data_IF_634193980524
#
_entry.id   IF_634193980524
#
_cell.length_a   1.000
_cell.length_b   1.000
_cell.length_c   1.000
_cell.angle_alpha   90.00
_cell.angle_beta   90.00
_cell.angle_gamma   90.00
#
_symmetry.space_group_name_H-M   'P 1'
#
loop_
_entity.id
_entity.type
_entity.pdbx_description
1 polymer ?
#
# COMPACT_ATOMS: atom_id res chain seq x y z
N UNK A 1 -4.37 10.20 -23.15
CA UNK A 1 -4.33 10.46 -21.42
C UNK A 1 -4.43 12.03 -21.83
N UNK A 2 -4.71 12.76 -21.38
CA UNK A 2 -4.83 14.47 -21.22
C UNK A 2 -3.44 14.40 -20.60
N UNK A 3 -2.73 15.96 -20.88
CA UNK A 3 -1.48 16.35 -20.68
C UNK A 3 -1.98 16.61 -19.24
N UNK A 4 -2.54 17.06 -18.49
CA UNK A 4 -3.08 17.09 -16.92
C UNK A 4 -2.98 15.74 -16.15
N UNK A 5 -3.24 14.71 -16.58
CA UNK A 5 -3.41 13.53 -16.12
C UNK A 5 -1.77 12.79 -15.73
N UNK A 6 -0.70 12.71 -17.18
CA UNK A 6 0.27 12.76 -17.18
C UNK A 6 1.31 13.78 -16.19
N UNK A 7 1.05 14.82 -16.03
CA UNK A 7 1.47 15.41 -15.17
C UNK A 7 1.42 15.25 -13.72
N UNK A 8 -0.14 15.17 -13.54
CA UNK A 8 -0.58 14.71 -11.67
C UNK A 8 0.00 13.15 -11.29
N UNK A 9 0.06 12.25 -12.78
CA UNK A 9 0.93 11.43 -12.37
C UNK A 9 2.17 10.79 -11.86
N UNK A 10 3.27 11.82 -13.02
CA UNK A 10 4.47 12.39 -12.67
C UNK A 10 4.46 13.20 -11.42
N UNK A 11 4.19 14.37 -11.15
CA UNK A 11 4.17 14.91 -10.18
C UNK A 11 3.82 13.97 -8.56
N UNK A 12 3.48 13.07 -8.49
CA UNK A 12 2.97 12.06 -7.32
C UNK A 12 3.88 10.95 -7.37
N UNK A 13 4.87 10.46 -8.56
CA UNK A 13 5.72 9.79 -8.23
C UNK A 13 7.18 10.15 -8.27
N UNK A 14 7.06 11.93 -8.31
CA UNK A 14 8.18 12.36 -8.27
C UNK A 14 8.28 12.82 -6.45
N UNK A 15 6.98 13.25 -6.15
CA UNK A 15 7.01 13.55 -4.68
C UNK A 15 7.40 12.04 -3.83
N UNK A 16 7.04 11.07 -4.05
CA UNK A 16 7.09 10.06 -3.41
C UNK A 16 8.70 9.16 -3.59
N UNK A 17 9.50 9.70 -4.77
CA UNK A 17 10.46 9.48 -5.11
C UNK A 17 11.71 10.32 -3.85
N UNK A 18 11.13 10.96 -4.03
CA UNK A 18 11.84 12.99 -3.31
C UNK A 18 11.82 12.22 -2.26
N UNK A 19 10.32 11.75 -1.29
CA UNK A 19 10.20 11.74 0.20
C UNK A 19 10.99 10.53 0.52
N UNK A 20 11.56 8.79 -0.22
CA UNK A 20 12.00 8.27 -0.07
C UNK A 20 13.20 7.96 -0.28
N UNK A 21 13.81 8.95 -1.38
CA UNK A 21 15.68 9.66 -1.14
C UNK A 21 15.97 10.12 -0.01
N UNK A 22 14.85 11.28 0.71
CA UNK A 22 15.48 12.16 2.03
C UNK A 22 15.36 10.75 3.21
N UNK A 23 14.08 10.01 3.14
CA UNK A 23 14.60 9.06 3.84
C UNK A 23 15.92 8.54 4.32
N UNK A 24 16.31 8.20 2.91
CA UNK A 24 17.75 7.13 2.78
C UNK A 24 18.68 7.87 3.24
N UNK A 25 18.40 9.20 2.27
CA UNK A 25 19.47 10.09 2.71
C UNK A 25 19.85 10.65 4.93
N UNK A 26 18.81 10.41 5.23
CA UNK A 26 19.26 10.81 6.74
C UNK A 26 18.65 9.63 7.49
N UNK A 27 18.58 8.31 6.52
CA UNK A 27 18.79 7.53 7.89
C UNK A 27 20.11 6.95 8.49
N UNK A 28 20.91 6.88 7.96
CA UNK A 28 22.72 6.90 9.02
C UNK A 28 22.84 7.41 10.19
N UNK A 29 22.08 8.85 10.18
CA UNK A 29 22.28 9.75 11.31
C UNK A 29 22.18 9.10 12.25
N UNK A 30 21.16 7.80 12.28
CA UNK A 30 21.15 6.84 13.55
C UNK A 30 19.95 7.43 14.40
N UNK A 31 18.84 8.77 14.02
CA UNK A 31 17.73 8.93 14.26
C UNK A 31 16.61 8.10 14.21
N UNK A 32 16.33 7.91 13.16
CA UNK A 32 15.01 6.57 12.78
C UNK A 32 15.86 5.25 13.32
N UNK A 33 15.20 4.83 14.22
CA UNK A 33 15.73 3.84 14.73
C UNK A 33 14.70 2.61 14.52
N UNK A 34 13.27 2.59 13.55
CA UNK A 34 12.54 1.60 12.96
C UNK A 34 13.60 0.94 11.51
N UNK A 35 13.32 -0.58 11.51
CA UNK A 35 13.62 -1.18 10.07
C UNK A 35 12.62 -0.09 9.16
N UNK A 36 13.54 0.65 8.09
CA UNK A 36 12.78 1.00 6.96
C UNK A 36 12.64 0.35 5.59
N UNK A 37 11.73 -0.07 4.90
CA UNK A 37 11.69 -0.34 3.03
C UNK A 37 11.08 0.86 2.83
N UNK A 38 12.44 1.01 1.56
CA UNK A 38 12.05 2.08 0.81
C UNK A 38 10.86 1.47 -0.62
N UNK A 39 10.30 2.68 -1.42
CA UNK A 39 9.34 1.83 -2.26
C UNK A 39 10.13 2.69 -3.72
N UNK A 40 11.36 3.10 -3.31
CA UNK A 40 12.31 3.37 -4.77
C UNK A 40 12.30 2.45 -5.84
N UNK A 41 11.90 3.12 -6.76
CA UNK A 41 11.72 2.44 -8.36
C UNK A 41 9.89 2.05 -8.34
N UNK A 42 9.17 1.72 -7.34
CA UNK A 42 7.85 1.56 -7.56
C UNK A 42 6.97 2.00 -7.37
N UNK A 43 7.31 3.61 -7.74
CA UNK A 43 6.22 4.93 -7.27
C UNK A 43 4.72 4.62 -8.59
N UNK A 44 5.29 4.03 -9.31
CA UNK A 44 3.89 3.83 -10.12
C UNK A 44 2.78 3.15 -10.07
N UNK A 45 2.71 2.16 -9.25
CA UNK A 45 1.70 1.74 -8.44
C UNK A 45 0.81 2.75 -7.89
N UNK A 46 1.71 3.16 -6.73
CA UNK A 46 0.79 4.21 -5.80
C UNK A 46 0.10 5.15 -6.60
N UNK A 47 1.33 5.80 -7.65
CA UNK A 47 0.46 6.98 -8.32
C UNK A 47 -0.80 6.93 -9.40
N UNK A 48 -0.57 5.81 -9.55
CA UNK A 48 -2.03 5.90 -10.36
C UNK A 48 -2.69 5.06 -9.32
N UNK A 49 -2.91 4.25 -8.53
CA UNK A 49 -3.69 3.95 -7.43
C UNK A 49 -4.75 5.76 -7.09
N UNK A 50 -3.55 6.71 -6.29
CA UNK A 50 -4.13 7.98 -6.28
C UNK A 50 -5.32 8.66 -6.75
N UNK A 51 -5.12 7.56 -8.49
CA UNK A 51 -5.83 8.69 -9.39
C UNK A 51 -7.14 7.98 -9.72
N UNK A 52 -7.02 6.93 -9.06
CA UNK A 52 -8.11 5.66 -9.72
C UNK A 52 -9.13 5.05 -8.48
N UNK A 53 -8.75 6.15 -7.05
CA UNK A 53 -9.66 5.54 -5.83
C UNK A 53 -10.22 6.43 -5.24
N UNK A 54 -10.95 6.88 -4.74
CA UNK A 54 -11.88 7.87 -4.09
C UNK A 54 -11.45 8.27 -2.72
N UNK A 55 -11.46 9.33 -2.05
CA UNK A 55 -10.52 9.73 -0.54
C UNK A 55 -12.00 8.78 0.19
N UNK A 56 -12.72 8.82 -0.10
CA UNK A 56 -13.75 7.75 1.29
C UNK A 56 -13.66 6.21 1.25
N UNK A 57 -12.64 5.39 -0.10
CA UNK A 57 -11.95 4.67 -0.27
C UNK A 57 -11.25 3.73 1.02
N UNK A 58 -11.12 2.68 1.05
CA UNK A 58 -10.57 2.02 1.77
C UNK A 58 -9.11 1.38 1.66
N UNK A 59 -7.74 2.04 1.99
CA UNK A 59 -6.37 1.25 1.80
C UNK A 59 -5.79 0.68 2.83
N UNK A 60 -4.93 -0.54 2.52
CA UNK A 60 -4.72 -1.07 3.41
C UNK A 60 -3.18 -1.49 2.89
N UNK A 61 -2.01 -1.77 3.88
CA UNK A 61 -0.89 -2.08 3.01
C UNK A 61 -0.08 -3.04 3.62
N UNK A 62 1.19 -3.26 3.11
CA UNK A 62 2.24 -4.01 3.51
C UNK A 62 3.34 -3.58 4.46
N UNK A 63 4.61 -3.62 5.03
CA UNK A 63 5.68 -3.28 5.86
C UNK A 63 6.08 -1.97 4.97
N UNK A 64 6.15 -2.28 3.37
CA UNK A 64 6.76 -1.33 2.39
C UNK A 64 5.47 0.05 2.07
N UNK A 65 5.37 0.34 3.31
CA UNK A 65 4.25 1.36 3.12
C UNK A 65 3.56 2.84 2.93
N UNK A 66 5.24 3.44 2.36
CA UNK A 66 5.38 4.95 2.85
C UNK A 66 4.62 5.37 1.13
N UNK A 67 5.10 4.87 0.28
CA UNK A 67 3.94 5.19 -1.12
C UNK A 67 2.79 5.25 -1.21
N UNK A 68 2.06 3.95 -0.52
CA UNK A 68 0.51 3.85 -0.28
C UNK A 68 0.10 5.01 0.38
N UNK A 69 0.53 4.74 1.63
CA UNK A 69 -0.38 6.23 2.62
C UNK A 69 -0.10 7.82 2.35
N UNK A 70 1.53 8.19 1.36
CA UNK A 70 1.14 9.06 0.96
C UNK A 70 0.13 9.24 -0.55
N UNK A 71 0.23 8.19 -1.35
CA UNK A 71 -0.65 8.11 -2.25
C UNK A 71 -2.08 8.45 -2.11
N UNK A 72 -2.45 8.00 -0.87
CA UNK A 72 -4.07 7.76 -0.55
C UNK A 72 -3.99 9.28 0.36
N UNK A 73 -2.91 9.55 0.44
CA UNK A 73 -3.31 11.47 0.67
C UNK A 73 -3.04 11.80 2.30
N UNK A 74 -2.61 10.67 2.79
CA UNK A 74 -1.93 10.64 4.47
C UNK A 74 -0.64 11.95 4.25
N UNK A 75 -1.17 12.26 5.74
CA UNK A 75 -0.28 13.85 6.03
C UNK A 75 1.36 13.58 6.32
N UNK A 76 2.20 13.58 5.31
CA UNK A 76 3.58 13.63 5.19
C UNK A 76 4.19 13.75 6.83
N UNK A 77 3.81 14.96 7.15
CA UNK A 77 4.28 15.25 8.38
C UNK A 77 4.73 14.52 10.09
N UNK A 78 3.32 13.97 9.81
CA UNK A 78 2.93 12.93 10.42
C UNK A 78 3.74 11.46 10.38
N UNK A 79 3.71 11.32 9.16
CA UNK A 79 4.68 10.16 9.11
C UNK A 79 6.07 10.23 9.14
N UNK A 80 6.45 11.04 8.80
CA UNK A 80 8.18 11.01 9.01
C UNK A 80 8.17 11.57 10.64
N UNK A 81 7.35 12.10 11.09
CA UNK A 81 6.84 12.46 12.83
C UNK A 81 7.03 10.92 13.53
N UNK A 82 6.02 9.81 12.60
CA UNK A 82 6.32 8.87 13.07
C UNK A 82 7.91 7.15 12.93
N UNK A 83 8.27 7.63 11.66
CA UNK A 83 9.45 6.98 11.32
C UNK A 83 10.59 7.28 12.27
N UNK A 84 10.58 8.68 12.92
CA UNK A 84 11.52 9.30 14.01
C UNK A 84 10.91 9.24 15.34
N UNK A 85 9.97 8.53 16.23
CA UNK A 85 9.21 7.75 17.46
C UNK A 85 8.73 8.92 17.98
N UNK A 86 8.19 10.17 17.36
CA UNK A 86 7.86 11.33 17.88
C UNK A 86 6.26 10.81 18.16
N UNK A 87 5.73 11.43 19.30
CA UNK A 87 3.76 11.69 19.79
C UNK A 87 3.62 12.33 18.94
N UNK A 88 3.80 13.05 18.39
CA UNK A 88 2.88 13.80 16.80
C UNK A 88 3.04 12.90 15.95
N UNK A 89 3.76 11.96 15.40
CA UNK A 89 3.63 10.71 14.80
C UNK A 89 2.13 10.06 14.37
N UNK A 90 1.63 9.87 13.18
CA UNK A 90 0.01 9.29 12.37
C UNK A 90 0.10 7.94 14.01
N UNK A 91 1.01 7.56 14.43
CA UNK A 91 1.13 5.88 15.29
C UNK A 91 1.15 6.68 16.65
N UNK A 92 1.35 7.80 17.01
CA UNK A 92 2.05 8.19 18.34
C UNK A 92 3.35 7.93 18.48
N UNK A 93 3.93 8.27 17.35
CA UNK A 93 5.35 7.05 17.67
C UNK A 93 5.78 5.70 17.97
N UNK A 94 4.73 5.07 17.96
CA UNK A 94 5.12 3.68 17.98
C UNK A 94 5.07 2.44 17.29
N UNK A 95 4.59 2.85 16.06
CA UNK A 95 4.21 1.89 14.74
C UNK A 95 5.79 1.83 13.87
N UNK A 96 6.44 3.43 13.74
CA UNK A 96 7.74 3.24 13.18
C UNK A 96 7.25 3.19 11.71
N UNK A 97 8.22 2.89 10.52
CA UNK A 97 7.72 3.10 9.20
C UNK A 97 7.34 1.73 8.68
N UNK A 98 7.10 0.67 9.93
CA UNK A 98 6.15 -1.19 9.19
C UNK A 98 4.39 -0.76 9.43
N UNK A 99 3.82 0.35 10.30
CA UNK A 99 2.55 0.53 11.50
C UNK A 99 2.43 2.05 11.06
N UNK A 100 2.16 2.24 9.85
CA UNK A 100 1.43 4.13 9.40
C UNK A 100 -0.24 3.76 9.15
N UNK A 101 -1.04 4.53 9.87
CA UNK A 101 -1.99 4.78 9.72
C UNK A 101 -2.80 6.76 9.47
N UNK A 102 -3.96 6.48 9.00
CA UNK A 102 -3.88 7.96 8.54
C UNK A 102 -5.55 7.35 8.36
N UNK A 103 -6.51 7.44 9.44
CA UNK A 103 -8.22 7.43 9.55
C UNK A 103 -8.86 8.69 9.11
N UNK A 104 -8.00 10.10 8.56
CA UNK A 104 -8.82 11.28 7.70
C UNK A 104 -9.05 10.66 6.83
N UNK A 105 -8.06 9.90 6.36
CA UNK A 105 -8.46 9.11 4.45
C UNK A 105 -8.53 8.05 4.70
N UNK A 106 -8.64 7.38 5.58
CA UNK A 106 -9.19 5.84 5.36
C UNK A 106 -8.27 5.10 4.73
N UNK A 107 -6.97 5.63 5.18
CA UNK A 107 -5.65 4.59 5.06
C UNK A 107 -5.59 3.61 6.49
N UNK A 108 -6.52 2.05 6.58
CA UNK A 108 -6.47 1.46 7.54
C UNK A 108 -5.48 1.17 8.26
N UNK A 109 -4.49 1.07 7.29
CA UNK A 109 -2.63 0.94 8.16
C UNK A 109 -1.99 -0.17 7.42
N UNK A 110 -0.96 -0.19 8.13
CA UNK A 110 0.09 -1.11 7.37
C UNK A 110 0.56 -2.17 8.28
N UNK A 111 1.08 -3.26 8.31
CA UNK A 111 1.65 -4.50 8.35
C UNK A 111 3.02 -4.80 8.20
N UNK A 112 3.30 -5.72 9.43
CA UNK A 112 4.98 -6.32 8.96
C UNK A 112 5.07 -7.85 8.84
N UNK A 113 3.42 -8.03 9.21
CA UNK A 113 3.46 -9.38 8.73
C UNK A 113 2.87 -10.30 7.72
N UNK A 114 3.53 -10.30 6.41
CA UNK A 114 2.98 -10.75 5.42
C UNK A 114 1.41 -11.48 4.99
N UNK A 115 1.28 -11.12 3.77
CA UNK A 115 -0.45 -11.49 4.24
C UNK A 115 -1.11 -10.88 4.59
N UNK A 116 -0.94 -10.45 5.72
CA UNK A 116 -2.09 -10.02 6.86
C UNK A 116 -3.11 -8.69 6.63
N UNK A 117 -2.31 -7.76 5.46
CA UNK A 117 -3.03 -6.53 5.02
C UNK A 117 -4.76 -7.31 4.38
N UNK A 118 -4.29 -8.87 3.55
CA UNK A 118 -5.13 -9.14 2.55
C UNK A 118 -6.38 -9.48 3.37
N UNK A 119 -6.82 -10.22 4.74
CA UNK A 119 -7.74 -10.75 5.01
C UNK A 119 -8.61 -9.42 6.22
N UNK A 120 -7.42 -8.34 6.52
CA UNK A 120 -7.74 -7.10 6.85
C UNK A 120 -9.08 -6.31 5.96
N UNK A 121 -8.08 -6.38 4.43
CA UNK A 121 -8.72 -5.85 3.18
C UNK A 121 -10.25 -5.81 2.88
N UNK A 122 -10.30 -7.82 3.29
CA UNK A 122 -11.24 -8.36 2.39
C UNK A 122 -12.54 -7.79 3.53
N UNK A 123 -12.47 -8.28 4.81
CA UNK A 123 -13.29 -7.47 6.13
C UNK A 123 -13.52 -6.22 5.82
N UNK A 124 -12.78 -5.52 5.43
CA UNK A 124 -12.96 -4.01 5.45
C UNK A 124 -14.47 -3.93 4.23
N UNK A 125 -13.84 -4.89 2.95
CA UNK A 125 -14.92 -4.68 1.72
C UNK A 125 -16.28 -5.06 2.26
N UNK A 126 -16.15 -6.37 3.18
CA UNK A 126 -17.39 -6.94 3.73
C UNK A 126 -18.22 -5.82 4.26
N UNK A 127 -17.35 -5.16 5.26
CA UNK A 127 -18.13 -4.13 5.73
C UNK A 127 -18.88 -3.22 5.16
N UNK A 128 -18.16 -2.90 3.91
CA UNK A 128 -18.92 -1.64 3.24
C UNK A 128 -20.20 -2.26 2.47
N UNK A 129 -20.19 -3.32 2.10
CA UNK A 129 -21.14 -4.42 1.78
C UNK A 129 -22.47 -4.39 2.62
N UNK A 130 -22.31 -4.92 3.98
CA UNK A 130 -23.15 -4.81 4.94
C UNK A 130 -23.93 -3.56 5.04
N UNK A 131 -22.91 -2.41 5.40
CA UNK A 131 -23.44 -0.88 5.19
C UNK A 131 -23.99 -0.32 4.45
N UNK A 132 -23.77 -1.37 3.29
CA UNK A 132 -24.68 -0.83 2.07
C UNK A 132 -23.67 0.65 1.31
N UNK A 133 -22.67 0.26 1.84
CA UNK A 133 -21.56 1.93 1.33
C UNK A 133 -21.27 1.51 -0.35
N UNK A 134 -20.89 2.91 -1.02
CA UNK A 134 -20.38 2.83 -2.38
C UNK A 134 -18.80 2.29 -2.05
N UNK A 135 -18.24 2.01 -1.21
CA UNK A 135 -16.85 2.58 -0.61
C UNK A 135 -16.10 0.81 -1.11
N UNK A 136 -14.62 1.22 -1.72
CA UNK A 136 -13.75 0.18 -2.33
C UNK A 136 -12.87 0.04 -0.90
N UNK A 137 -12.64 -1.42 -0.83
CA UNK A 137 -11.16 -1.55 -0.26
C UNK A 137 -10.20 -1.89 -1.03
N UNK A 138 -9.08 -1.30 -1.22
CA UNK A 138 -7.77 -1.29 -2.13
C UNK A 138 -6.83 -2.40 -1.25
N UNK A 139 -6.20 -3.43 -1.11
CA UNK A 139 -5.18 -4.42 -0.22
C UNK A 139 -3.88 -4.04 -1.27
N UNK A 140 -2.82 -3.40 -0.94
CA UNK A 140 -1.30 -3.49 -1.32
C UNK A 140 -1.00 -4.99 -0.85
N UNK A 141 -0.58 -5.55 -1.68
CA UNK A 141 0.39 -7.03 -1.29
C UNK A 141 2.07 -6.86 -2.50
N UNK A 142 2.79 -7.49 -1.70
CA UNK A 142 4.21 -8.23 -2.59
C UNK A 142 3.75 -9.23 -3.66
N UNK A 143 4.43 -9.66 -3.99
CA UNK A 143 4.96 -10.59 -4.88
C UNK A 143 4.76 -11.90 -3.73
N UNK A 144 5.29 -11.98 -2.92
CA UNK A 144 5.32 -13.30 -2.17
C UNK A 144 4.23 -13.27 -1.30
N UNK A 145 3.25 -12.46 -1.26
CA UNK A 145 2.17 -12.41 -0.28
C UNK A 145 0.90 -13.73 -0.79
N UNK A 146 1.20 -13.29 -2.62
CA UNK A 146 0.42 -14.56 -3.18
C UNK A 146 0.77 -15.83 -3.15
N UNK A 147 1.96 -16.29 -2.45
CA UNK A 147 2.30 -17.89 -2.00
C UNK A 147 1.58 -17.84 -0.67
N UNK A 148 1.39 -16.83 0.32
CA UNK A 148 0.63 -17.33 1.27
C UNK A 148 -0.92 -18.43 1.32
N UNK A 149 -1.14 -19.27 1.90
CA UNK A 149 -2.51 -20.05 1.94
C UNK A 149 -3.67 -19.01 2.34
N UNK A 150 -3.17 -17.84 3.32
CA UNK A 150 -4.48 -16.64 3.50
C UNK A 150 -4.63 -15.74 2.42
N UNK A 151 -4.00 -15.96 1.12
CA UNK A 151 -4.52 -15.46 -0.09
C UNK A 151 -5.31 -15.82 -0.51
N UNK A 152 -5.58 -17.04 -0.87
CA UNK A 152 -6.47 -18.23 -1.70
C UNK A 152 -7.52 -17.79 -0.21
N UNK A 153 -7.24 -18.52 0.72
CA UNK A 153 -8.61 -18.28 1.80
C UNK A 153 -9.40 -16.54 1.58
N UNK A 154 -8.45 -15.52 1.54
CA UNK A 154 -8.95 -14.33 1.82
C UNK A 154 -9.93 -14.27 0.32
N UNK A 155 -9.46 -14.26 -0.97
CA UNK A 155 -9.67 -14.28 -2.16
C UNK A 155 -11.30 -15.85 -2.58
N UNK A 156 -10.91 -16.69 -1.64
CA UNK A 156 -12.53 -17.46 -2.06
C UNK A 156 -13.70 -17.26 -1.16
N UNK A 157 -12.67 -16.41 0.20
CA UNK A 157 -13.94 -16.10 1.27
C UNK A 157 -14.63 -14.94 0.73
N UNK A 158 -13.83 -13.60 -0.25
CA UNK A 158 -14.71 -12.90 -0.72
C UNK A 158 -15.56 -13.44 -1.90
N UNK A 159 -15.10 -13.74 -2.77
CA UNK A 159 -15.51 -14.63 -3.92
C UNK A 159 -16.96 -15.09 -3.80
N UNK A 160 -17.28 -16.24 -2.37
CA UNK A 160 -18.51 -16.61 -1.28
C UNK A 160 -19.10 -15.63 -1.40
N UNK A 161 -18.73 -14.61 -0.41
CA UNK A 161 -19.27 -13.38 -0.07
C UNK A 161 -19.72 -12.29 -1.05
N UNK A 162 -19.28 -12.50 -2.16
CA UNK A 162 -19.71 -11.42 -3.68
C UNK A 162 -18.74 -10.27 -2.62
N UNK A 163 -17.98 -10.09 -2.59
CA UNK A 163 -17.00 -8.74 -1.93
C UNK A 163 -17.04 -8.14 -3.06
N UNK A 164 -17.60 -7.96 -4.08
CA UNK A 164 -17.38 -7.26 -5.44
C UNK A 164 -16.53 -5.82 -5.16
N UNK A 165 -16.01 -5.29 -3.56
CA UNK A 165 -15.49 -4.15 -3.58
C UNK A 165 -14.33 -4.16 -3.28
N UNK A 166 -13.34 -5.22 -3.26
CA UNK A 166 -12.18 -5.87 -3.01
C UNK A 166 -11.08 -5.67 -3.78
N UNK A 167 -10.18 -5.06 -4.31
CA UNK A 167 -9.20 -4.85 -4.93
C UNK A 167 -7.82 -5.13 -4.23
N UNK A 168 -7.30 -6.11 -5.33
CA UNK A 168 -5.94 -6.63 -4.45
C UNK A 168 -5.14 -5.99 -5.67
N UNK A 169 -3.96 -5.21 -5.21
CA UNK A 169 -2.60 -4.99 -6.26
C UNK A 169 -1.42 -5.29 -5.58
N UNK A 170 -1.24 -6.37 -6.38
CA UNK A 170 0.43 -6.98 -6.22
C UNK A 170 1.13 -5.84 -6.85
N UNK A 171 2.49 -5.75 -6.02
CA UNK A 171 3.35 -5.07 -6.15
C UNK A 171 4.41 -6.38 -6.50
N UNK A 172 5.22 -6.15 -7.31
CA UNK A 172 6.26 -6.75 -7.67
C UNK A 172 7.57 -6.58 -6.60
N UNK A 173 8.42 -7.34 -6.60
CA UNK A 173 10.15 -6.64 -5.23
C UNK A 173 10.73 -6.12 -6.85
N UNK A 174 11.28 -4.93 -6.37
CA UNK A 174 12.20 -4.44 -7.14
C UNK A 174 13.66 -5.08 -6.67
N UNK A 175 13.58 -6.32 -8.17
CA UNK A 175 14.97 -6.87 -7.94
C UNK A 175 16.41 -5.82 -8.58
N UNK A 176 16.58 -4.90 -7.60
CA UNK A 176 17.69 -4.36 -7.81
C UNK A 176 18.83 -4.99 -7.46
N UNK A 177 19.94 -5.54 -7.57
CA UNK A 177 20.82 -6.17 -7.55
C UNK A 177 21.33 -7.57 -6.61
N UNK A 178 20.89 -8.81 -7.00
CA UNK A 178 21.51 -10.14 -6.34
C UNK A 178 21.33 -10.73 -7.47
N UNK A 179 23.32 -11.20 -7.55
CA UNK A 179 23.48 -11.59 -8.83
C UNK A 179 23.27 -13.46 -9.15
N UNK A 180 22.36 -13.89 -8.04
CA UNK A 180 22.52 -15.39 -7.68
C UNK A 180 20.68 -15.64 -7.37
N UNK A 181 19.62 -14.79 -7.85
CA UNK A 181 18.16 -15.76 -7.58
C UNK A 181 18.08 -15.80 -9.04
N UNK A 182 18.13 -17.02 -9.38
CA UNK A 182 16.70 -17.43 -10.69
C UNK A 182 15.89 -17.35 -10.19
N UNK A 183 14.50 -16.30 -10.10
CA UNK A 183 13.75 -16.10 -9.64
C UNK A 183 13.30 -15.30 -11.24
N UNK A 184 12.68 -16.49 -12.53
CA UNK A 184 11.88 -16.15 -13.52
C UNK A 184 10.61 -15.25 -12.93
N UNK A 185 11.06 -13.95 -12.51
CA UNK A 185 9.91 -13.32 -12.61
C UNK A 185 9.71 -13.17 -13.95
N UNK A 186 8.37 -13.58 -14.63
CA UNK A 186 7.82 -13.03 -15.77
C UNK A 186 6.97 -11.79 -15.26
N UNK A 187 7.38 -10.66 -16.12
CA UNK A 187 7.09 -9.71 -15.98
C UNK A 187 5.50 -9.67 -15.97
N UNK A 188 5.20 -10.09 -14.77
CA UNK A 188 3.60 -9.41 -14.81
C UNK A 188 3.78 -7.93 -14.11
N UNK A 189 3.28 -6.97 -14.99
CA UNK A 189 2.52 -5.80 -14.54
C UNK A 189 1.88 -5.81 -13.20
N UNK A 190 1.50 -4.67 -12.76
CA UNK A 190 0.60 -4.77 -11.76
C UNK A 190 -0.54 -5.16 -11.78
N UNK A 191 -0.65 -6.86 -11.15
CA UNK A 191 -1.81 -7.54 -11.47
C UNK A 191 -3.14 -6.96 -10.36
N UNK A 192 -3.84 -6.40 -10.74
CA UNK A 192 -5.27 -6.31 -10.04
C UNK A 192 -6.15 -7.20 -10.23
N UNK A 193 -6.60 -7.77 -9.00
CA UNK A 193 -7.56 -8.99 -9.06
C UNK A 193 -8.49 -8.08 -8.35
N UNK A 194 -9.61 -7.79 -8.82
CA UNK A 194 -11.02 -7.49 -8.91
C UNK A 194 -11.84 -8.72 -8.42
N UNK A 195 -12.21 -8.50 -6.78
CA UNK A 195 -12.64 -10.04 -6.45
C UNK A 195 -14.39 -9.56 -6.33
N UNK A 196 -14.83 -10.51 -7.07
CA UNK A 196 -16.53 -10.53 -7.39
C UNK A 196 -17.03 -10.37 -8.83
N UNK A 197 -18.16 -11.15 -9.25
CA UNK A 197 -18.76 -11.46 -10.42
C UNK A 197 -19.44 -9.64 -10.52
N UNK A 198 -19.49 -9.01 -11.72
CA UNK A 198 -20.88 -8.13 -12.06
C UNK A 198 -21.71 -8.91 -12.20
N UNK A 199 -22.47 -7.85 -11.60
CA UNK A 199 -24.32 -8.32 -12.00
C UNK A 199 -24.58 -7.69 -13.09
#
# INVERSE_FOLDING_TARGET
MSDSLSTDLFRNMYRIRAVEEAIAHHYPEGKIRCPVHLSIGQESIPAVFAQSIASTDFAVSTHRGHAHYLAKGGNLNAMIAEIYGKSTGCAKGKGGSMHLIDLAVNFMGTSAIVGNSIPIGVGLALSAQLKRTNQISCVFLGDGAVEEGVFYESVNFAAVRTCSSAILACQPASQRGSPNHLVTSSCFGPVVYKVGSEK
#
